data_IF_757946694169
#
_entry.id   IF_757946694169
#
_cell.length_a   1.000
_cell.length_b   1.000
_cell.length_c   1.000
_cell.angle_alpha   90.00
_cell.angle_beta   90.00
_cell.angle_gamma   90.00
#
_symmetry.space_group_name_H-M   'P 1'
#
loop_
_entity.id
_entity.type
_entity.pdbx_description
1 polymer ?
#
# COMPACT_ATOMS: atom_id res chain seq x y z
N UNK A 1 0.13 -4.50 19.54
CA UNK A 1 -0.02 -2.85 19.11
C UNK A 1 0.14 -2.42 17.78
N UNK A 2 1.18 -2.88 17.46
CA UNK A 2 1.44 -2.25 15.51
C UNK A 2 0.03 -3.02 14.54
N UNK A 3 -0.52 -4.22 14.73
CA UNK A 3 -1.96 -4.07 14.19
C UNK A 3 -3.00 -3.66 14.26
N UNK A 4 -3.05 -2.99 16.09
CA UNK A 4 -4.09 -2.26 16.69
C UNK A 4 -4.18 -0.73 15.89
N UNK A 5 -3.03 -0.71 16.08
CA UNK A 5 -2.47 0.98 15.45
C UNK A 5 -2.80 1.01 13.93
N UNK A 6 -2.35 0.20 13.01
CA UNK A 6 -3.09 -0.12 11.43
C UNK A 6 -4.19 -0.17 11.50
N UNK A 7 -5.05 -0.97 11.79
CA UNK A 7 -6.36 -0.87 11.59
C UNK A 7 -7.05 0.37 12.10
N UNK A 8 -6.56 1.11 12.98
CA UNK A 8 -7.14 2.29 13.72
C UNK A 8 -6.70 3.51 12.99
N UNK A 9 -6.11 3.52 12.22
CA UNK A 9 -5.08 4.65 11.09
C UNK A 9 -5.93 4.42 9.48
N UNK A 10 -5.94 2.93 9.24
CA UNK A 10 -7.58 3.32 8.12
C UNK A 10 -8.27 2.48 8.61
N UNK A 11 -9.02 3.35 9.84
CA UNK A 11 -10.58 2.79 9.77
C UNK A 11 -11.33 1.46 10.15
N UNK A 12 -10.35 0.77 9.99
CA UNK A 12 -10.72 -1.02 9.81
C UNK A 12 -11.09 -1.19 11.67
N UNK A 13 -12.07 -2.39 10.94
CA UNK A 13 -12.83 -3.01 12.13
C UNK A 13 -11.71 -4.06 13.02
N UNK A 14 -11.98 -4.17 13.93
CA UNK A 14 -11.23 -4.49 15.49
C UNK A 14 -11.14 -5.95 14.82
N UNK A 15 -11.53 -6.76 14.25
CA UNK A 15 -11.29 -8.42 13.41
C UNK A 15 -10.55 -7.88 11.99
N UNK A 16 -10.75 -6.82 11.41
CA UNK A 16 -10.30 -6.86 9.81
C UNK A 16 -8.85 -7.45 10.02
N UNK A 17 -8.72 -8.77 8.44
CA UNK A 17 -7.41 -8.74 8.18
C UNK A 17 -6.79 -7.76 8.16
N UNK A 18 -5.72 -8.08 8.34
CA UNK A 18 -4.39 -6.93 8.39
C UNK A 18 -3.11 -7.85 7.41
N UNK A 19 -2.15 -6.75 6.09
CA UNK A 19 -1.71 -8.06 5.87
C UNK A 19 -0.29 -8.12 6.92
N UNK A 20 0.24 -9.39 6.33
CA UNK A 20 1.78 -9.64 7.61
C UNK A 20 2.37 -8.51 6.93
N UNK A 21 2.85 -7.98 5.86
CA UNK A 21 3.87 -6.67 5.49
C UNK A 21 3.49 -5.25 6.19
N UNK A 22 2.03 -5.01 6.41
CA UNK A 22 1.55 -4.35 7.37
C UNK A 22 2.12 -4.02 8.67
N UNK A 23 2.76 -5.52 9.27
CA UNK A 23 3.23 -5.69 10.49
C UNK A 23 4.71 -5.63 10.95
N UNK A 24 5.10 -6.70 9.73
CA UNK A 24 6.30 -7.30 9.76
C UNK A 24 7.21 -6.22 8.43
N UNK A 25 7.57 -5.19 9.20
CA UNK A 25 8.70 -3.82 8.45
C UNK A 25 10.15 -5.34 8.12
N UNK A 26 10.46 -4.77 6.64
CA UNK A 26 11.54 -5.79 6.40
C UNK A 26 12.35 -5.34 6.90
N UNK A 27 13.24 -6.47 7.82
CA UNK A 27 14.29 -6.31 8.98
C UNK A 27 15.68 -5.42 8.39
N UNK A 28 15.68 -4.92 7.27
CA UNK A 28 16.45 -3.88 6.87
C UNK A 28 16.39 -2.15 6.72
N UNK A 29 14.51 -2.40 6.95
CA UNK A 29 14.45 -1.07 6.00
C UNK A 29 14.90 -0.14 5.40
N UNK A 30 15.14 -1.39 4.28
CA UNK A 30 15.41 -0.57 2.68
C UNK A 30 14.76 -1.09 1.42
N UNK A 31 13.97 -2.46 2.22
CA UNK A 31 13.08 -2.62 0.56
C UNK A 31 11.99 -1.61 0.80
N UNK A 32 11.57 -0.67 -0.06
CA UNK A 32 10.62 -0.02 -0.30
C UNK A 32 9.60 -1.02 -1.02
N UNK A 33 8.93 -2.07 -0.52
CA UNK A 33 7.92 -2.82 -1.25
C UNK A 33 7.17 -3.15 -0.35
N UNK A 34 5.94 -2.94 -0.41
CA UNK A 34 4.43 -3.81 0.16
C UNK A 34 3.99 -4.45 -0.63
N UNK A 35 2.62 -5.24 -0.10
CA UNK A 35 1.57 -6.00 -0.80
C UNK A 35 0.57 -5.50 -1.60
N UNK A 36 0.43 -5.61 -2.74
CA UNK A 36 -0.65 -4.81 -3.37
C UNK A 36 -2.17 -4.69 -2.09
N UNK A 37 -2.23 -5.64 -1.64
CA UNK A 37 -3.63 -5.58 -0.69
C UNK A 37 -2.50 -4.31 0.02
N UNK A 38 -2.08 -4.37 0.66
CA UNK A 38 -1.84 -3.06 2.05
C UNK A 38 -1.77 -2.32 1.07
N UNK A 39 -1.57 -1.78 0.25
CA UNK A 39 -1.05 -0.42 -0.59
C UNK A 39 -2.78 -0.39 -0.50
N UNK A 40 -3.71 -0.83 -1.01
CA UNK A 40 -5.54 -1.05 -1.17
C UNK A 40 -5.91 -0.85 0.08
N UNK A 41 -5.49 -1.21 0.66
CA UNK A 41 -6.17 -0.75 2.16
C UNK A 41 -5.92 0.40 2.59
N UNK A 42 -4.79 1.20 2.64
CA UNK A 42 -4.44 2.45 2.68
C UNK A 42 -5.08 3.38 1.82
N UNK A 43 -5.53 3.38 1.04
CA UNK A 43 -5.57 3.89 -0.26
C UNK A 43 -6.44 5.12 -0.37
N UNK A 44 -7.97 5.01 0.53
CA UNK A 44 -8.92 5.60 1.38
C UNK A 44 -8.34 6.89 2.17
N UNK A 45 -7.12 6.42 3.02
CA UNK A 45 -6.68 7.18 3.82
C UNK A 45 -5.95 8.20 3.35
N UNK A 46 -5.29 7.76 2.55
CA UNK A 46 -3.90 9.00 1.40
C UNK A 46 -4.53 9.67 0.63
N UNK A 47 -5.93 9.30 -0.11
CA UNK A 47 -6.81 10.09 -1.30
C UNK A 47 -7.29 11.08 0.00
N UNK A 48 -7.86 11.07 1.01
CA UNK A 48 -8.22 11.64 1.95
C UNK A 48 -6.61 12.98 2.55
N UNK A 49 -5.70 11.92 2.75
CA UNK A 49 -4.48 12.94 3.07
C UNK A 49 -4.31 13.92 2.26
N UNK A 50 -4.45 13.60 0.56
CA UNK A 50 -3.97 14.10 -0.24
C UNK A 50 -4.83 15.12 -1.13
N UNK A 51 -6.09 15.24 -0.61
CA UNK A 51 -7.19 15.41 -1.38
C UNK A 51 -7.49 15.15 -2.87
N UNK A 52 -7.60 13.52 -2.85
CA UNK A 52 -7.50 12.62 -4.50
C UNK A 52 -8.56 12.19 -4.15
N UNK A 53 -9.51 11.46 -5.22
CA UNK A 53 -10.12 10.55 -5.07
C UNK A 53 -9.36 9.04 -4.97
N UNK A 54 -10.21 7.82 -3.99
CA UNK A 54 -9.55 6.81 -4.03
C UNK A 54 -9.38 5.77 -5.10
N UNK A 55 -10.21 6.46 -6.21
CA UNK A 55 -10.26 5.59 -7.63
C UNK A 55 -8.77 6.22 -7.68
N UNK A 56 -8.32 7.60 -7.93
CA UNK A 56 -7.35 8.30 -8.24
C UNK A 56 -6.18 7.16 -7.40
N UNK A 57 -6.13 6.89 -6.44
CA UNK A 57 -5.22 6.47 -5.72
C UNK A 57 -5.13 5.46 -6.26
N UNK A 58 -5.71 4.27 -6.30
CA UNK A 58 -6.45 3.13 -6.83
C UNK A 58 -5.53 3.00 -8.43
N UNK A 59 -5.53 3.88 -9.17
CA UNK A 59 -4.95 3.68 -10.44
C UNK A 59 -3.23 3.90 -10.15
N UNK A 60 -2.55 5.35 -9.37
CA UNK A 60 -1.67 5.11 -9.26
C UNK A 60 -0.61 3.81 -8.42
N UNK A 61 -1.58 3.59 -7.69
CA UNK A 61 -1.18 1.85 -6.96
C UNK A 61 -0.92 0.99 -8.22
N UNK A 62 -1.93 1.09 -8.82
CA UNK A 62 -1.54 0.05 -10.38
C UNK A 62 -0.06 0.36 -10.97
N UNK A 63 -0.30 1.79 -10.62
CA UNK A 63 0.89 2.05 -11.76
C UNK A 63 2.56 1.74 -11.13
N UNK A 64 2.49 1.58 -9.80
CA UNK A 64 3.38 1.26 -9.46
C UNK A 64 3.82 -0.23 -8.57
N UNK A 65 2.67 -0.95 -9.11
CA UNK A 65 2.79 -2.32 -8.81
C UNK A 65 3.81 -2.68 -10.11
N UNK A 66 4.78 -3.89 -9.27
CA UNK A 66 6.06 -4.55 -10.16
C UNK A 66 5.25 -5.86 -9.93
N UNK A 67 5.82 -6.36 -11.23
CA UNK A 67 5.58 -8.18 -11.09
C UNK A 67 4.46 -8.70 -11.54
N UNK A 68 3.15 -7.84 -12.29
CA UNK A 68 1.85 -8.22 -12.66
C UNK A 68 1.88 -8.71 -14.06
N UNK A 69 3.20 -8.89 -14.68
CA UNK A 69 3.73 -9.42 -15.90
C UNK A 69 2.89 -10.50 -16.21
N UNK A 70 2.71 -11.39 -17.18
CA UNK A 70 2.10 -12.37 -17.36
C UNK A 70 3.39 -13.52 -17.33
N UNK A 71 3.50 -14.39 -16.49
CA UNK A 71 3.98 -15.38 -16.01
C UNK A 71 5.51 -15.48 -15.35
N UNK A 72 5.34 -16.17 -14.25
CA UNK A 72 6.79 -16.64 -13.85
C UNK A 72 7.71 -15.96 -12.88
N UNK A 73 7.46 -15.06 -12.77
CA UNK A 73 8.17 -14.05 -11.91
C UNK A 73 7.94 -13.08 -10.93
N UNK A 74 8.29 -13.76 -10.08
CA UNK A 74 7.49 -12.93 -8.72
C UNK A 74 6.16 -12.33 -8.09
N UNK A 75 6.17 -12.39 -6.59
CA UNK A 75 5.00 -12.05 -6.07
C UNK A 75 4.58 -10.81 -6.60
N UNK A 76 2.97 -9.94 -7.00
CA UNK A 76 3.34 -8.81 -7.15
C UNK A 76 3.44 -8.02 -5.94
N UNK A 77 4.25 -7.09 -6.42
CA UNK A 77 4.56 -5.69 -5.03
C UNK A 77 4.52 -4.43 -5.62
N UNK A 78 4.15 -3.72 -4.64
CA UNK A 78 3.75 -2.16 -5.08
C UNK A 78 4.82 -0.96 -4.35
N UNK A 79 5.89 -0.73 -5.41
CA UNK A 79 6.78 0.23 -4.81
C UNK A 79 6.43 1.77 -4.51
N UNK A 80 6.71 1.43 -2.66
CA UNK A 80 6.39 2.77 -2.24
C UNK A 80 6.73 4.38 -2.49
N UNK A 81 8.21 4.15 -2.99
CA UNK A 81 8.85 4.90 -3.58
C UNK A 81 8.19 5.90 -4.59
N UNK A 82 8.14 5.23 -5.62
CA UNK A 82 7.74 5.26 -7.00
C UNK A 82 6.35 6.00 -6.46
N UNK A 83 5.80 5.22 -5.97
CA UNK A 83 3.68 6.39 -5.49
C UNK A 83 3.74 6.93 -5.13
N UNK A 84 4.83 7.15 -3.99
CA UNK A 84 4.86 8.83 -3.23
C UNK A 84 5.18 9.58 -4.25
N UNK A 85 5.86 9.36 -5.24
CA UNK A 85 6.34 10.26 -6.63
C UNK A 85 5.42 10.81 -7.61
N UNK A 86 4.57 9.52 -7.42
CA UNK A 86 3.16 9.88 -8.69
C UNK A 86 2.27 10.20 -7.58
N UNK A 87 2.09 10.01 -6.54
CA UNK A 87 1.13 11.23 -5.84
C UNK A 87 1.34 12.47 -5.39
N UNK A 88 2.82 12.55 -5.68
CA UNK A 88 3.37 14.09 -5.17
C UNK A 88 3.45 15.01 -6.93
N UNK A 89 2.74 14.71 -7.70
CA UNK A 89 2.47 14.87 -8.82
C UNK A 89 1.22 14.84 -9.03
N UNK A 90 0.52 14.94 -8.51
CA UNK A 90 -1.07 14.92 -8.38
C UNK A 90 -1.16 16.70 -8.03
#
# INVERSE_FOLDING_TARGET
>A
ERTAAYRAENGLAAEAPVPADAVTASGSGLDPHISPRNAEIQADRVAKARNLTGDQVRELIRGATEGSGLGILGEPRVNVVRLNLALDAK
#
